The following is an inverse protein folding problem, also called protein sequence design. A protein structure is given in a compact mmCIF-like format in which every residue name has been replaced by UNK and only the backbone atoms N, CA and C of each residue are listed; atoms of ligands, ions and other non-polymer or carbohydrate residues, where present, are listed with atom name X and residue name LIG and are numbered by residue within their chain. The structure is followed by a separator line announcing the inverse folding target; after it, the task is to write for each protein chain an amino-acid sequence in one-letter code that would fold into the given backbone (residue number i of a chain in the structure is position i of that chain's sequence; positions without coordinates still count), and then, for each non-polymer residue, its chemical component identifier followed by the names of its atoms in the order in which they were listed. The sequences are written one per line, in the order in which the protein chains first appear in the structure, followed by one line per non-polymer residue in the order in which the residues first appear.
data_IF_656102716047
#
_entry.id   IF_656102716047
#
_cell.length_a   1.000
_cell.length_b   1.000
_cell.length_c   1.000
_cell.angle_alpha   90.00
_cell.angle_beta   90.00
_cell.angle_gamma   90.00
#
_symmetry.space_group_name_H-M   'P 1'
#
loop_
_entity.id
_entity.type
_entity.pdbx_description
1 polymer ?
#
# COMPACT_ATOMS: atom_id res chain seq x y z
N UNK A 1 -14.22 -3.54 9.80
CA UNK A 1 -13.24 -3.29 9.28
C UNK A 1 -12.50 -4.92 8.84
N UNK A 2 -11.89 -6.02 9.33
CA UNK A 2 -11.23 -7.12 9.41
C UNK A 2 -11.68 -7.88 8.23
N UNK A 3 -13.34 -8.02 8.70
CA UNK A 3 -14.31 -9.26 7.19
C UNK A 3 -14.21 -8.89 6.31
N UNK A 4 -14.51 -7.46 5.86
CA UNK A 4 -14.38 -6.38 4.34
C UNK A 4 -13.20 -6.49 4.09
N UNK A 5 -11.82 -6.14 4.75
CA UNK A 5 -10.84 -5.79 4.11
C UNK A 5 -10.27 -7.50 3.74
N UNK A 6 -10.55 -8.89 4.62
CA UNK A 6 -10.52 -10.21 4.41
C UNK A 6 -10.86 -10.52 3.11
N UNK A 7 -12.35 -10.38 3.00
CA UNK A 7 -13.01 -10.72 1.90
C UNK A 7 -12.32 -10.19 0.51
N UNK A 8 -12.30 -9.04 0.49
CA UNK A 8 -11.86 -7.94 -0.51
C UNK A 8 -10.43 -8.87 -1.27
N UNK A 9 -9.33 -9.06 0.32
CA UNK A 9 -8.35 -9.82 -0.29
C UNK A 9 -7.85 -11.11 -1.07
N UNK A 10 -9.32 -12.17 -0.44
CA UNK A 10 -9.54 -13.23 -1.45
C UNK A 10 -10.60 -13.12 -2.60
N UNK A 11 -10.97 -11.79 -2.64
CA UNK A 11 -11.76 -12.18 -3.72
C UNK A 11 -10.59 -11.21 -4.92
N UNK A 12 -9.34 -10.87 -4.84
CA UNK A 12 -8.50 -10.33 -5.51
C UNK A 12 -7.92 -11.10 -5.71
N UNK A 13 -7.48 -12.10 -4.69
CA UNK A 13 -6.43 -13.25 -4.88
C UNK A 13 -7.51 -14.73 -6.21
N UNK A 14 -8.28 -14.64 -5.94
CA UNK A 14 -9.11 -15.54 -6.66
C UNK A 14 -9.28 -15.23 -8.14
N UNK A 15 -9.19 -13.97 -8.16
CA UNK A 15 -9.23 -13.40 -9.97
C UNK A 15 -7.63 -12.83 -10.12
N UNK A 16 -7.04 -13.13 -9.10
CA UNK A 16 -5.33 -12.91 -9.96
C UNK A 16 -5.29 -14.14 -10.73
N UNK A 17 -5.29 -15.27 -10.70
CA UNK A 17 -5.24 -16.82 -11.70
C UNK A 17 -5.39 -16.11 -12.70
N UNK A 18 -6.54 -15.82 -12.96
CA UNK A 18 -7.14 -14.99 -14.44
C UNK A 18 -6.25 -13.61 -15.29
N UNK A 19 -5.34 -13.18 -14.50
CA UNK A 19 -4.78 -12.05 -15.33
C UNK A 19 -3.53 -12.80 -16.13
N UNK A 20 -3.63 -11.64 -16.98
CA UNK A 20 -2.14 -12.35 -17.96
C UNK A 20 -1.00 -11.29 -17.74
N UNK A 21 -1.84 -9.80 -17.21
CA UNK A 21 -0.98 -9.13 -17.20
C UNK A 21 0.04 -8.69 -15.91
N UNK A 22 1.18 -7.79 -15.21
CA UNK A 22 1.13 -7.46 -14.40
C UNK A 22 0.40 -6.27 -13.98
N UNK A 23 0.00 -6.69 -12.43
CA UNK A 23 -1.39 -6.05 -11.87
C UNK A 23 -0.87 -4.47 -11.62
N UNK A 24 -1.65 -3.66 -11.67
CA UNK A 24 -1.63 -2.35 -11.06
C UNK A 24 -2.56 -2.14 -10.03
N UNK A 25 -2.58 -1.91 -8.91
CA UNK A 25 -2.99 -1.31 -8.09
C UNK A 25 -3.63 0.04 -7.26
N UNK A 26 -4.97 0.54 -7.27
CA UNK A 26 -5.34 1.53 -6.89
C UNK A 26 -6.11 1.23 -5.01
N UNK A 27 -6.06 2.20 -4.28
CA UNK A 27 -5.86 2.09 -2.98
C UNK A 27 -6.40 3.15 -2.80
N UNK A 28 -7.39 3.17 -1.53
CA UNK A 28 -8.52 4.59 -0.95
C UNK A 28 -8.42 4.54 0.00
N UNK A 29 -7.37 4.15 0.72
CA UNK A 29 -6.24 4.23 2.13
C UNK A 29 -6.14 5.74 2.11
N UNK A 30 -6.84 6.45 2.92
CA UNK A 30 -6.11 8.13 2.95
C UNK A 30 -5.04 8.41 4.44
N UNK A 31 -5.95 7.20 5.83
CA UNK A 31 -5.46 8.04 6.96
C UNK A 31 -4.34 7.05 7.16
N UNK A 32 -4.19 7.16 8.34
CA UNK A 32 -2.94 6.33 9.12
C UNK A 32 -3.72 5.05 9.91
N UNK A 33 -4.84 4.84 10.38
CA UNK A 33 -6.19 4.33 10.87
C UNK A 33 -6.04 2.94 9.75
N UNK A 34 -6.62 3.99 8.44
CA UNK A 34 -6.50 2.91 7.40
C UNK A 34 -5.58 2.17 6.78
N UNK A 35 -4.16 2.55 7.15
CA UNK A 35 -3.21 2.07 6.56
C UNK A 35 -2.83 1.16 7.71
N UNK A 36 -3.13 1.53 8.46
CA UNK A 36 -2.33 0.34 9.93
C UNK A 36 -3.25 -0.73 9.83
N UNK A 37 -4.22 -1.18 9.03
CA UNK A 37 -4.73 -2.57 8.46
C UNK A 37 -3.70 -3.48 8.19
N UNK A 38 -2.79 -2.65 6.75
CA UNK A 38 -1.96 -3.34 6.32
C UNK A 38 -0.72 -4.20 7.06
N UNK A 39 0.08 -3.10 8.17
CA UNK A 39 1.00 -3.60 9.00
C UNK A 39 0.37 -4.44 10.34
N UNK A 40 -0.75 -4.61 10.28
CA UNK A 40 -1.19 -5.53 11.61
C UNK A 40 -2.58 -6.53 11.44
N UNK A 41 -3.42 -6.57 10.36
CA UNK A 41 -3.67 -7.65 9.93
C UNK A 41 -2.77 -8.52 9.24
N UNK A 42 -3.27 -9.86 9.85
CA UNK A 42 -2.22 -10.96 9.10
C UNK A 42 -2.30 -11.48 7.92
N UNK A 43 -3.82 -11.30 7.09
CA UNK A 43 -4.43 -11.48 5.48
C UNK A 43 -3.75 -10.95 4.87
N UNK A 44 -3.69 -9.18 5.39
CA UNK A 44 -2.80 -8.45 4.54
C UNK A 44 -1.86 -8.44 3.93
N UNK A 45 -0.54 -9.30 5.20
CA UNK A 45 0.63 -9.76 5.12
C UNK A 45 0.79 -10.69 4.29
N UNK A 46 0.00 -11.89 4.59
CA UNK A 46 -0.07 -12.65 4.04
C UNK A 46 -0.57 -12.61 1.91
N UNK A 47 -1.14 -11.53 1.96
CA UNK A 47 -1.75 -10.86 0.88
C UNK A 47 -0.74 -10.35 -0.19
N UNK A 48 0.10 -9.61 0.60
CA UNK A 48 1.27 -8.84 -0.18
C UNK A 48 2.05 -9.94 -0.20
N UNK A 49 2.68 -10.97 0.39
CA UNK A 49 3.49 -12.28 0.39
C UNK A 49 3.14 -12.87 -0.79
N UNK A 50 1.77 -13.04 -1.09
CA UNK A 50 1.54 -14.02 -1.96
C UNK A 50 1.76 -13.22 -3.71
N UNK A 51 1.51 -11.99 -3.66
CA UNK A 51 1.32 -11.47 -4.94
C UNK A 51 3.29 -11.11 -5.38
N UNK A 52 3.72 -10.78 -3.95
CA UNK A 52 5.36 -10.54 -4.63
C UNK A 52 5.42 -12.27 -5.11
N UNK A 53 5.34 -13.13 -4.51
CA UNK A 53 5.93 -14.45 -4.58
C UNK A 53 5.42 -14.71 -6.42
N UNK A 54 4.15 -14.50 -6.28
CA UNK A 54 3.29 -14.70 -7.52
C UNK A 54 3.96 -14.07 -8.98
N UNK A 55 5.00 -12.64 -8.51
CA UNK A 55 5.05 -11.72 -9.46
C UNK A 55 6.64 -11.86 -9.83
N UNK A 56 7.30 -12.19 -8.73
CA UNK A 56 9.13 -12.53 -8.85
C UNK A 56 9.54 -12.55 -9.87
N UNK A 57 9.71 -13.52 -11.12
CA UNK A 57 10.34 -13.40 -12.04
C UNK A 57 9.48 -12.33 -13.37
N UNK A 58 8.41 -11.08 -13.09
CA UNK A 58 8.79 -10.02 -13.70
C UNK A 58 9.78 -9.23 -13.73
N UNK A 59 10.17 -9.02 -15.20
CA UNK A 59 11.42 -7.39 -14.99
C UNK A 59 10.94 -6.21 -14.59
N UNK A 60 9.40 -6.23 -14.60
CA UNK A 60 8.82 -4.69 -13.78
C UNK A 60 8.38 -4.95 -12.29
N UNK A 61 8.26 -3.95 -12.08
CA UNK A 61 7.77 -4.15 -10.54
C UNK A 61 6.04 -3.97 -10.36
N UNK A 62 5.24 -4.84 -9.77
CA UNK A 62 4.10 -4.33 -9.26
C UNK A 62 4.30 -2.91 -8.96
N UNK A 63 2.73 -2.08 -9.53
CA UNK A 63 2.62 -0.83 -8.90
C UNK A 63 1.48 -0.59 -8.10
N UNK A 64 1.71 -0.26 -6.84
CA UNK A 64 -0.15 0.36 -6.24
C UNK A 64 -0.14 1.40 -5.64
N UNK A 65 -0.79 2.45 -6.27
CA UNK A 65 -1.33 3.86 -6.00
C UNK A 65 -2.04 4.24 -4.91
N UNK A 66 -1.96 4.49 -3.96
CA UNK A 66 -2.55 4.90 -2.65
C UNK A 66 -2.75 6.64 -3.05
N UNK A 67 -4.43 6.96 -3.32
CA UNK A 67 -4.72 8.20 -3.56
C UNK A 67 -5.85 8.93 -2.27
N UNK A 68 -4.44 9.69 -1.86
CA UNK A 68 -4.74 10.62 -0.69
C UNK A 68 -4.94 12.03 -1.05
N UNK A 69 -5.92 12.93 -0.12
CA UNK A 69 -5.87 14.26 -0.27
C UNK A 69 -4.67 15.36 0.97
N UNK A 70 -4.69 16.34 -0.19
CA UNK A 70 -3.27 16.95 1.21
C UNK A 70 -4.02 17.49 2.50
N UNK A 71 -5.58 17.30 2.08
CA UNK A 71 -6.24 17.90 3.85
C UNK A 71 -6.21 16.25 4.32
N UNK A 72 -6.63 15.17 4.28
CA UNK A 72 -5.88 13.96 4.57
C UNK A 72 -4.44 14.03 5.41
N UNK A 73 -3.48 14.42 4.41
CA UNK A 73 -1.93 14.53 4.83
C UNK A 73 -2.18 15.77 6.32
N UNK A 74 -2.44 16.64 5.76
CA UNK A 74 -2.22 17.80 6.96
C UNK A 74 -3.13 17.54 8.12
N UNK A 75 -4.45 17.45 8.06
CA UNK A 75 -5.31 16.88 9.53
C UNK A 75 -4.46 15.78 10.16
N UNK A 76 -4.11 14.53 9.41
CA UNK A 76 -3.64 13.14 10.26
C UNK A 76 -2.55 13.88 11.20
N UNK A 77 -2.66 13.45 12.49
CA UNK A 77 -1.67 13.21 13.51
C UNK A 77 -0.37 12.88 13.10
N UNK A 78 0.56 13.25 13.77
CA UNK A 78 2.13 12.71 13.57
C UNK A 78 2.22 11.15 13.28
N UNK A 79 1.47 10.13 14.26
CA UNK A 79 1.52 8.47 14.48
C UNK A 79 0.83 8.35 13.47
N UNK A 80 -0.10 8.83 12.84
CA UNK A 80 -0.67 8.46 11.62
C UNK A 80 -0.42 8.53 10.14
N UNK A 81 0.68 9.71 10.11
CA UNK A 81 1.46 10.16 9.46
C UNK A 81 2.52 8.85 9.55
N UNK A 82 3.30 8.36 10.11
CA UNK A 82 4.53 7.34 10.63
C UNK A 82 3.72 5.87 9.98
N UNK A 83 2.11 5.62 10.54
CA UNK A 83 1.87 4.25 10.02
C UNK A 83 1.44 4.32 8.32
N UNK A 84 1.07 5.68 8.01
CA UNK A 84 1.52 5.60 6.07
C UNK A 84 2.17 5.09 5.87
N UNK A 85 3.43 5.94 6.37
CA UNK A 85 5.01 5.52 5.95
C UNK A 85 5.25 3.99 6.10
N UNK A 86 5.38 3.81 7.19
CA UNK A 86 5.07 2.20 7.24
C UNK A 86 4.62 1.25 6.04
N UNK A 87 2.78 1.51 5.72
CA UNK A 87 2.32 0.68 4.64
C UNK A 87 3.01 1.02 3.80
N UNK A 88 3.27 1.92 3.51
CA UNK A 88 4.15 2.13 2.17
C UNK A 88 5.53 1.71 1.87
N UNK A 89 6.60 1.63 3.30
CA UNK A 89 7.34 1.12 3.29
C UNK A 89 7.54 -0.85 3.27
N UNK A 90 6.27 -0.81 4.09
CA UNK A 90 5.97 -2.50 3.83
C UNK A 90 5.97 -3.62 2.34
N UNK A 91 5.02 -2.30 2.06
CA UNK A 91 4.77 -2.56 -0.28
C UNK A 91 6.22 -2.66 -0.65
N UNK A 92 6.84 -1.62 -0.63
CA UNK A 92 8.11 -1.28 -0.93
C UNK A 92 9.36 -2.70 -1.07
N UNK A 93 9.20 -3.25 0.42
CA UNK A 93 9.90 -3.82 1.17
C UNK A 93 9.56 -5.48 -0.05
N UNK A 94 8.84 -5.55 -0.27
CA UNK A 94 7.80 -6.35 -0.99
C UNK A 94 8.26 -6.37 -2.93
N UNK A 95 8.80 -5.43 -3.21
CA UNK A 95 9.05 -4.97 -4.23
C UNK A 95 8.04 -4.35 -5.08
N UNK A 96 7.29 -3.99 -4.61
CA UNK A 96 5.95 -3.20 -4.87
C UNK A 96 6.22 -2.15 -5.00
N UNK A 97 6.05 -1.03 -6.11
CA UNK A 97 6.37 0.14 -6.20
C UNK A 97 5.25 1.08 -6.28
N UNK A 98 5.50 2.16 -5.11
CA UNK A 98 4.36 2.66 -4.70
C UNK A 98 4.29 3.96 -4.88
N UNK A 99 3.15 4.47 -5.48
CA UNK A 99 2.53 5.86 -6.39
C UNK A 99 1.91 6.61 -5.65
N UNK A 100 2.33 7.72 -5.30
CA UNK A 100 1.06 8.35 -4.51
C UNK A 100 0.55 9.65 -5.68
N UNK A 101 -0.53 9.50 -5.93
CA UNK A 101 -2.02 10.58 -6.02
C UNK A 101 -2.35 11.36 -4.98
N UNK A 102 -2.10 12.44 -5.46
CA UNK A 102 -2.88 13.91 -4.98
C UNK A 102 -3.91 14.46 -5.45
N UNK A 103 -3.95 13.95 -7.03
CA UNK A 103 -5.02 15.05 -7.38
C UNK A 103 -6.77 14.61 -7.15
N UNK A 104 -7.59 15.53 -6.48
CA UNK A 104 -8.83 15.27 -5.92
C UNK A 104 -9.55 14.51 -7.34
N UNK A 105 -8.86 14.77 -8.30
CA UNK A 105 -10.42 14.29 -9.53
C UNK A 105 -10.46 12.88 -9.45
N UNK A 106 -9.49 12.01 -9.35
CA UNK A 106 -9.50 10.58 -8.83
C UNK A 106 -10.41 10.39 -7.34
N UNK A 107 -10.13 11.12 -6.66
CA UNK A 107 -10.77 10.70 -5.27
C UNK A 107 -11.85 9.83 -5.10
N UNK A 108 -12.89 9.74 -5.83
CA UNK A 108 -14.33 9.17 -6.19
C UNK A 108 -13.84 7.84 -6.99
N UNK A 109 -12.70 7.89 -6.96
CA UNK A 109 -12.71 6.25 -8.07
C UNK A 109 -12.68 5.23 -6.36
N UNK A 110 -12.94 3.83 -6.94
CA UNK A 110 -12.96 2.41 -5.96
C UNK A 110 -11.48 2.05 -6.25
N UNK A 111 -11.19 1.25 -5.07
CA UNK A 111 -10.46 0.13 -4.96
C UNK A 111 -10.19 -0.39 -5.93
N UNK A 112 -9.09 -0.64 -6.81
CA UNK A 112 -9.30 -1.74 -7.79
C UNK A 112 -8.14 -2.01 -8.18
N UNK A 113 -7.74 -3.44 -8.72
CA UNK A 113 -6.75 -4.01 -9.42
C UNK A 113 -6.91 -3.92 -11.10
N UNK A 114 -5.89 -3.26 -11.69
CA UNK A 114 -6.00 -3.33 -13.22
C UNK A 114 -5.53 -3.96 -14.00
N UNK A 115 -5.83 -5.50 -14.73
CA UNK A 115 -4.98 -5.76 -16.21
C UNK A 115 -5.55 -5.12 -17.09
N UNK A 116 -5.07 -4.62 -17.32
CA UNK A 116 -5.44 -3.07 -18.66
C UNK A 116 -5.93 -3.95 -19.88
N UNK A 117 -5.70 -5.22 -20.32
CA UNK A 117 -6.48 -6.00 -21.06
C UNK A 117 -7.22 -6.73 -20.97
N UNK A 118 -7.52 -6.94 -19.86
CA UNK A 118 -8.42 -7.74 -19.27
C UNK A 118 -9.65 -7.24 -18.97
N UNK A 119 -9.81 -6.80 -17.33
CA UNK A 119 -10.55 -6.57 -16.75
C UNK A 119 -10.39 -6.06 -15.45
N UNK A 120 -10.77 -5.16 -14.47
CA UNK A 120 -10.79 -4.68 -13.26
C UNK A 120 -11.07 -5.32 -12.31
N UNK A 121 -10.56 -5.92 -10.92
CA UNK A 121 -11.08 -6.58 -10.37
C UNK A 121 -11.03 -5.02 -8.76
N UNK A 122 -12.75 -4.48 -8.89
CA UNK A 122 -13.16 -4.11 -7.76
C UNK A 122 -13.36 -4.24 -6.30
N UNK A 123 -12.72 -3.92 -5.17
CA UNK A 123 -12.39 -4.32 -3.64
C UNK A 123 -12.59 -3.12 -2.91
N UNK A 124 -13.88 -2.41 -2.36
CA UNK A 124 -13.60 -1.84 -1.42
C UNK A 124 -13.99 -2.36 -0.33
N UNK A 125 -13.45 -1.72 0.83
CA UNK A 125 -14.08 -2.18 2.26
C UNK A 125 -13.75 -1.05 3.38
N UNK A 126 -13.34 0.49 2.61
CA UNK A 126 -13.06 1.61 3.65
C UNK A 126 -14.00 3.04 2.70
N UNK A 127 -14.61 3.45 3.65
CA UNK A 127 -15.29 4.47 3.42
C UNK A 127 -16.33 4.21 2.30
N UNK A 128 -17.25 3.11 2.51
CA UNK A 128 -18.55 2.86 1.99
C UNK A 128 -19.52 2.58 3.32
N UNK A 129 -20.98 2.51 3.00
CA UNK A 129 -21.95 2.43 4.07
C UNK A 129 -22.49 0.87 4.26
N UNK A 130 -21.43 0.31 3.34
CA UNK A 130 -21.84 -1.40 3.01
C UNK A 130 -20.92 -1.92 4.09
N UNK A 131 -20.73 -3.27 4.10
CA UNK A 131 -19.71 -4.12 4.71
C UNK A 131 -18.20 -4.02 3.48
N UNK A 132 -18.27 -4.34 2.28
CA UNK A 132 -17.75 -4.22 1.13
C UNK A 132 -18.41 -4.63 0.06
N UNK A 133 -18.17 -3.69 -1.03
CA UNK A 133 -18.26 -3.48 -2.16
C UNK A 133 -17.51 -4.78 -3.15
N UNK A 134 -17.80 -6.05 -4.18
CA UNK A 134 -16.29 -5.95 -4.88
C UNK A 134 -17.27 -6.67 -5.92
N UNK A 135 -16.37 -6.16 -6.96
CA UNK A 135 -17.14 -6.48 -8.96
C UNK A 135 -16.20 -6.95 -9.42
N UNK A 136 -15.80 -7.47 -10.63
CA UNK A 136 -15.20 -7.75 -11.93
C UNK A 136 -15.83 -7.02 -13.28
N UNK A 137 -15.53 -6.14 -13.37
CA UNK A 137 -15.60 -4.78 -14.05
C UNK A 137 -14.68 -5.42 -15.73
N UNK A 138 -15.23 -5.64 -16.80
CA UNK A 138 -14.82 -5.98 -18.40
C UNK A 138 -15.02 -4.81 -19.10
N UNK A 139 -15.85 -3.65 -18.82
CA UNK A 139 -16.54 -2.84 -19.73
C UNK A 139 -15.35 -1.72 -20.19
N UNK A 140 -14.88 -1.51 -21.76
CA UNK A 140 -13.67 -0.96 -22.25
C UNK A 140 -13.89 0.25 -21.81
N UNK A 141 -15.02 1.14 -21.76
CA UNK A 141 -14.92 2.81 -21.08
C UNK A 141 -14.36 2.28 -19.69
N UNK A 142 -14.75 2.03 -19.12
CA UNK A 142 -14.34 2.11 -17.90
C UNK A 142 -12.76 1.37 -17.36
N UNK A 143 -12.25 0.73 -17.33
CA UNK A 143 -11.08 -0.44 -17.96
C UNK A 143 -9.95 1.56 -18.49
N UNK A 144 -10.42 1.76 -19.60
CA UNK A 144 -9.76 3.00 -19.64
C UNK A 144 -9.68 4.24 -18.73
N UNK A 145 -10.92 4.49 -18.29
CA UNK A 145 -10.85 5.67 -16.97
C UNK A 145 -10.04 4.70 -15.98
N UNK A 146 -9.63 3.86 -15.66
CA UNK A 146 -9.16 3.15 -14.74
C UNK A 146 -7.55 3.23 -15.27
N UNK A 147 -7.35 3.25 -16.43
CA UNK A 147 -5.62 2.89 -16.90
C UNK A 147 -5.56 4.13 -16.46
N UNK A 148 -6.10 5.59 -17.11
CA UNK A 148 -5.62 6.81 -17.51
C UNK A 148 -5.44 7.36 -15.89
N UNK A 149 -6.25 6.95 -14.84
CA UNK A 149 -6.00 7.69 -13.42
C UNK A 149 -4.36 6.68 -12.96
N UNK A 150 -4.24 5.50 -13.54
CA UNK A 150 -2.76 4.35 -12.97
C UNK A 150 -1.71 5.35 -13.95
N UNK A 151 -1.85 5.85 -14.92
CA UNK A 151 -1.17 6.27 -15.78
C UNK A 151 -0.66 7.96 -15.06
N UNK A 152 -2.46 8.84 -15.00
CA UNK A 152 -1.67 9.56 -14.30
C UNK A 152 -0.69 9.55 -12.69
N UNK A 153 -1.33 9.13 -12.06
CA UNK A 153 -0.70 8.96 -11.06
C UNK A 153 0.93 8.26 -10.96
N UNK A 154 1.38 7.61 -11.72
CA UNK A 154 2.29 7.00 -12.19
C UNK A 154 3.54 8.35 -12.66
N UNK A 155 2.87 9.00 -13.77
CA UNK A 155 3.54 10.06 -14.47
C UNK A 155 3.76 11.26 -13.30
N UNK A 156 2.65 11.54 -12.28
CA UNK A 156 3.01 12.31 -11.27
C UNK A 156 2.61 11.87 -10.17
N UNK A 157 3.63 11.09 -9.78
CA UNK A 157 3.39 10.72 -8.26
C UNK A 157 3.88 11.95 -7.59
N UNK A 158 3.00 12.28 -6.24
CA UNK A 158 4.04 13.03 -5.10
C UNK A 158 5.92 12.88 -4.84
N UNK A 159 5.79 11.49 -4.74
CA UNK A 159 7.05 10.76 -4.19
C UNK A 159 7.69 10.19 -5.53
N UNK A 160 7.42 10.66 -6.77
CA UNK A 160 8.56 10.26 -7.51
C UNK A 160 10.01 10.20 -7.69
N UNK A 161 10.25 9.08 -7.22
CA UNK A 161 11.92 8.88 -7.29
C UNK A 161 12.17 7.31 -7.88
N UNK A 162 13.89 7.87 -8.45
CA UNK A 162 13.97 5.95 -9.25
C UNK A 162 14.83 5.17 -7.92
N UNK A 163 14.90 5.27 -6.63
CA UNK A 163 15.07 4.47 -5.68
C UNK A 163 14.15 4.27 -4.65
N UNK A 164 14.41 3.07 -4.35
CA UNK A 164 13.16 3.06 -3.07
C UNK A 164 13.60 3.89 -2.09
N UNK A 165 14.53 4.43 -1.58
CA UNK A 165 15.15 5.42 -0.12
C UNK A 165 14.47 6.46 -0.88
N UNK A 166 14.62 7.49 -2.23
CA UNK A 166 14.08 8.36 -2.73
C UNK A 166 12.94 8.55 -2.85
N UNK A 167 12.16 7.24 -2.50
CA UNK A 167 10.76 7.54 -2.81
C UNK A 167 10.12 7.85 -1.44
N UNK A 168 10.63 6.73 0.24
CA UNK A 168 10.25 6.88 1.41
C UNK A 168 11.14 8.33 1.53
N UNK A 169 11.83 8.90 1.25
CA UNK A 169 12.48 10.27 1.79
C UNK A 169 11.54 11.25 1.46
N UNK A 170 11.48 11.17 -0.35
CA UNK A 170 9.97 12.16 -0.06
C UNK A 170 8.82 11.87 0.27
N UNK A 171 8.41 10.66 0.42
CA UNK A 171 6.91 10.42 1.45
C UNK A 171 7.47 11.05 2.73
N UNK A 172 8.46 10.89 3.54
CA UNK A 172 8.63 11.50 4.64
C UNK A 172 8.77 12.97 5.04
N UNK A 173 8.99 13.54 3.77
CA UNK A 173 9.19 15.24 3.50
C UNK A 173 7.74 15.52 3.29
N UNK A 174 6.99 14.93 2.03
CA UNK A 174 5.40 14.86 2.35
C UNK A 174 4.67 15.21 3.65
N UNK A 175 5.06 14.00 4.42
CA UNK A 175 4.56 13.66 5.45
C UNK A 175 5.03 14.91 6.41
N UNK A 176 5.68 15.82 6.35
CA UNK A 176 6.41 15.88 7.52
C UNK A 176 6.82 15.14 8.39
N UNK A 177 7.41 14.47 8.43
CA UNK A 177 8.43 13.70 8.94
C UNK A 177 9.55 13.70 9.11
N UNK A 178 10.60 13.65 10.33
CA UNK A 178 12.11 13.49 10.14
C UNK A 178 12.45 12.30 9.85
N UNK A 179 12.97 12.12 8.69
CA UNK A 179 13.46 11.51 8.14
C UNK A 179 14.70 10.51 8.90
N UNK A 180 15.64 11.19 9.30
CA UNK A 180 16.94 10.64 10.30
C UNK A 180 16.12 10.13 11.79
N UNK A 181 15.00 10.41 12.38
CA UNK A 181 14.52 10.10 13.48
C UNK A 181 13.81 8.74 13.16
N UNK A 182 13.41 9.33 12.22
CA UNK A 182 12.62 7.39 11.64
C UNK A 182 13.11 6.15 11.27
N UNK A 183 14.32 6.21 10.88
CA UNK A 183 15.22 5.55 10.23
C UNK A 183 16.11 4.82 11.44
N UNK A 184 16.26 5.96 12.46
CA UNK A 184 16.93 5.12 13.36
C UNK A 184 15.74 4.78 14.51
N UNK A 185 14.75 5.33 14.73
CA UNK A 185 13.63 4.22 15.47
C UNK A 185 12.98 3.11 15.04
N UNK A 186 13.15 2.57 13.44
CA UNK A 186 12.57 1.85 12.75
C UNK A 186 14.08 0.53 12.68
N UNK A 187 15.16 1.37 13.12
CA UNK A 187 16.66 0.25 13.06
C UNK A 187 16.45 -0.08 14.79
N UNK A 188 15.79 0.09 15.36
CA UNK A 188 16.03 0.25 17.31
C UNK A 188 14.99 -0.83 17.08
N UNK A 189 13.73 -0.65 16.58
CA UNK A 189 12.80 -1.92 16.53
C UNK A 189 12.65 -2.70 16.03
N UNK A 190 13.11 -2.93 14.60
CA UNK A 190 14.07 -4.06 13.76
C UNK A 190 14.86 -4.86 14.62
N UNK A 191 15.92 -4.32 15.29
CA UNK A 191 16.68 -5.46 16.21
C UNK A 191 16.20 -5.57 17.30
N UNK A 192 14.74 -5.26 17.71
CA UNK A 192 14.49 -6.19 19.50
C UNK A 192 13.31 -6.80 19.15
N UNK A 193 12.14 -6.30 17.90
CA UNK A 193 11.21 -7.13 17.24
C UNK A 193 9.90 -6.48 18.50
N UNK A 194 8.81 -6.21 17.32
CA UNK A 194 7.90 -5.33 18.07
C UNK A 194 7.23 -6.52 18.81
N UNK A 195 7.03 -7.72 18.78
CA UNK A 195 5.97 -8.82 19.29
C UNK A 195 6.31 -8.87 21.38
N UNK A 196 7.74 -8.38 21.29
CA UNK A 196 8.23 -7.94 22.90
C UNK A 196 7.16 -6.72 23.47
N UNK A 197 6.56 -5.66 22.34
CA UNK A 197 5.78 -4.67 22.89
C UNK A 197 4.48 -4.80 23.06
N UNK A 198 3.94 -5.92 21.70
CA UNK A 198 3.01 -6.08 21.95
C UNK A 198 2.50 -7.28 21.36
N UNK A 199 2.12 -8.28 21.98
CA UNK A 199 1.86 -9.57 21.89
C UNK A 199 0.09 -9.62 21.07
N UNK A 200 0.39 -10.29 19.99
CA UNK A 200 -1.16 -10.27 19.69
C UNK A 200 -1.66 -11.44 20.06
N UNK A 201 -2.78 -11.34 21.14
CA UNK A 201 -3.15 -12.31 21.53
C UNK A 201 -4.73 -13.12 20.33
N UNK A 202 -4.68 -12.20 19.59
CA UNK A 202 -5.85 -12.55 18.33
C UNK A 202 -4.91 -13.21 17.39
N UNK A 203 -5.57 -14.46 16.66
CA UNK A 203 -4.96 -15.06 15.57
C UNK A 203 -4.74 -13.99 14.09
N UNK A 204 -5.93 -13.17 14.20
CA UNK A 204 -5.90 -12.15 13.28
C UNK A 204 -5.32 -10.97 13.12
N UNK A 205 -4.24 -10.59 14.07
CA UNK A 205 -3.45 -9.77 14.32
C UNK A 205 -2.01 -10.00 13.97
N UNK A 206 -0.81 -9.44 13.88
CA UNK A 206 0.58 -9.80 13.71
C UNK A 206 1.25 -8.45 13.98
N UNK A 207 3.00 -8.86 14.74
CA UNK A 207 3.75 -8.10 13.88
C UNK A 207 4.38 -7.35 13.27
N UNK A 208 4.37 -8.79 12.54
CA UNK A 208 5.39 -9.44 10.85
C UNK A 208 5.08 -8.15 9.94
N UNK A 209 4.16 -7.24 9.69
CA UNK A 209 4.21 -6.18 8.95
C UNK A 209 4.90 -5.17 9.41
N UNK A 210 4.60 -4.75 10.89
CA UNK A 210 5.53 -3.61 11.30
C UNK A 210 6.97 -3.83 10.81
N UNK A 211 7.10 -5.29 11.99
CA UNK A 211 8.57 -5.85 11.51
C UNK A 211 9.53 -5.78 10.54
N UNK A 212 8.99 -6.18 9.25
CA UNK A 212 9.39 -5.94 8.04
C UNK A 212 9.14 -4.86 7.42
N UNK A 213 8.56 -3.56 7.70
CA UNK A 213 8.45 -2.47 7.59
C UNK A 213 9.46 -1.40 8.23
N UNK A 214 9.68 -1.55 9.48
CA UNK A 214 11.20 -1.10 10.21
C UNK A 214 12.38 -1.66 9.68
N UNK A 215 12.19 -3.03 9.64
CA UNK A 215 13.81 -3.64 8.83
C UNK A 215 13.69 -3.06 7.92
N UNK A 216 13.13 -2.56 6.74
CA UNK A 216 13.06 -2.50 5.47
C UNK A 216 13.65 -0.81 5.43
N UNK A 217 13.04 0.11 6.23
CA UNK A 217 13.39 1.56 6.59
C UNK A 217 14.73 1.56 7.15
N UNK A 218 15.10 0.87 7.85
CA UNK A 218 16.22 0.92 8.19
C UNK A 218 17.59 0.67 7.04
N UNK A 219 17.18 -0.64 6.64
CA UNK A 219 17.84 -1.05 5.50
C UNK A 219 18.42 -0.58 4.01
N UNK A 220 17.19 0.68 3.71
CA UNK A 220 17.63 1.55 3.32
C UNK A 220 18.23 2.96 3.39
N UNK A 221 18.41 3.06 4.64
CA UNK A 221 18.84 4.07 5.08
C UNK A 221 20.42 3.84 5.14
N UNK A 222 20.96 2.63 5.46
CA UNK A 222 22.37 2.27 5.20
C UNK A 222 23.37 1.99 4.29
N UNK A 223 21.99 2.35 3.38
CA UNK A 223 22.91 2.13 1.57
C UNK A 223 22.81 3.35 1.05
N UNK A 224 22.72 4.53 1.73
CA UNK A 224 23.25 5.71 1.16
C UNK A 224 24.15 6.59 1.90
N UNK A 225 24.82 5.86 2.97
CA UNK A 225 26.48 5.69 3.61
C UNK A 225 27.55 5.58 3.05
#
# INVERSE_FOLDING_TARGET
MWLGSEFCARHILRHCDTLAGLPAFWTREQHGEEASTWLLFTHKYDYLKHLADRYRSRAEPMTRTFSITETAITTSPPRERVLLLLAVALMESFGIQVNLCLDPAYRQLEGFVLDRQRCAIIANWVDIDAVWHVDVNTNKPDLQRYADALDHAQARSAIAAKTPTGRLTALAGLLDLDWQWLTHRCGELAAYGSAGIADPHSRLLSTAGVDRACGYVATVATHNG
#
